data_IF_847748406224
#
_entry.id   IF_847748406224
#
_cell.length_a   1.000
_cell.length_b   1.000
_cell.length_c   1.000
_cell.angle_alpha   90.00
_cell.angle_beta   90.00
_cell.angle_gamma   90.00
#
_symmetry.space_group_name_H-M   'P 1'
#
loop_
_entity.id
_entity.type
_entity.pdbx_description
1 polymer ?
#
# COMPACT_ATOMS: atom_id res chain seq x y z
N UNK A 1 -8.66 10.13 3.01
CA UNK A 1 -9.03 10.09 3.63
C UNK A 1 -8.86 8.33 4.64
N UNK A 2 -8.55 8.74 5.94
CA UNK A 2 -7.75 7.03 6.92
C UNK A 2 -9.44 7.48 8.25
N UNK A 3 -9.84 6.40 7.87
CA UNK A 3 -10.85 5.86 8.94
C UNK A 3 -10.66 5.21 10.05
N UNK A 4 -11.35 5.67 11.18
CA UNK A 4 -10.49 5.00 12.36
C UNK A 4 -10.84 3.54 12.63
N UNK A 5 -12.07 2.91 12.19
CA UNK A 5 -12.51 1.80 11.72
C UNK A 5 -11.69 1.11 10.21
N UNK A 6 -10.59 1.64 9.74
CA UNK A 6 -10.05 0.90 8.77
C UNK A 6 -8.79 -0.51 9.54
N UNK A 7 -8.70 -1.39 8.74
CA UNK A 7 -7.47 -2.27 9.45
C UNK A 7 -6.28 -1.63 9.73
N UNK A 8 -5.71 -2.19 10.12
CA UNK A 8 -4.04 -1.92 10.93
C UNK A 8 -3.31 -1.58 9.61
N UNK A 9 -3.11 -2.26 8.58
CA UNK A 9 -2.63 -2.49 7.07
C UNK A 9 -2.76 -1.18 6.77
N UNK A 10 -4.46 -0.81 6.23
CA UNK A 10 -4.34 0.05 5.11
C UNK A 10 -3.95 1.71 6.55
N UNK A 11 -4.90 1.64 7.72
CA UNK A 11 -4.06 2.92 8.22
C UNK A 11 -2.76 3.29 7.88
N UNK A 12 -1.87 2.17 8.12
CA UNK A 12 -0.16 2.33 8.51
C UNK A 12 0.00 3.05 7.12
N UNK A 13 -0.10 1.98 6.20
CA UNK A 13 -0.16 2.53 4.64
C UNK A 13 -0.53 3.89 3.97
N UNK A 14 -1.68 4.04 5.00
CA UNK A 14 -2.68 5.43 4.21
C UNK A 14 -1.46 6.53 4.96
N UNK A 15 -1.28 6.57 6.26
CA UNK A 15 -0.59 7.33 6.61
C UNK A 15 0.78 7.27 6.71
N UNK A 16 1.67 6.91 5.97
CA UNK A 16 2.81 6.43 5.45
C UNK A 16 2.83 7.44 3.92
N UNK A 17 1.35 6.86 3.50
CA UNK A 17 1.24 7.77 1.98
C UNK A 17 1.11 9.14 1.89
N UNK A 18 0.97 9.51 2.95
CA UNK A 18 0.99 11.58 3.26
C UNK A 18 2.08 11.94 2.59
N UNK A 19 2.00 13.07 2.13
CA UNK A 19 2.97 14.08 1.75
C UNK A 19 3.91 14.69 3.10
N UNK A 20 5.62 14.67 2.97
CA UNK A 20 5.96 14.72 4.37
C UNK A 20 5.47 16.37 5.00
N UNK A 21 5.13 17.52 4.44
CA UNK A 21 4.27 18.55 4.60
C UNK A 21 2.67 18.35 5.40
N UNK A 22 2.06 17.14 5.28
CA UNK A 22 0.89 16.68 6.05
C UNK A 22 1.45 16.23 6.98
N UNK A 23 2.70 15.75 7.15
CA UNK A 23 3.30 14.54 8.35
C UNK A 23 3.50 15.56 9.73
N UNK A 24 4.00 16.58 9.19
CA UNK A 24 3.98 17.53 10.14
C UNK A 24 2.56 18.29 11.10
N UNK A 25 1.93 18.46 10.26
CA UNK A 25 0.04 18.73 10.70
C UNK A 25 -0.52 17.86 11.47
N UNK A 26 -0.23 16.04 11.41
CA UNK A 26 -0.60 14.86 12.04
C UNK A 26 0.41 15.00 13.26
N UNK A 27 1.78 15.15 13.04
CA UNK A 27 2.01 15.24 14.04
C UNK A 27 1.82 15.92 15.48
N UNK A 28 1.55 17.37 15.10
CA UNK A 28 1.20 18.25 15.60
C UNK A 28 -0.19 18.24 16.55
N UNK A 29 -1.15 17.45 15.64
CA UNK A 29 -2.71 17.32 15.82
C UNK A 29 -2.84 15.83 16.83
N UNK A 30 -2.03 14.82 16.59
CA UNK A 30 -3.11 13.25 16.66
C UNK A 30 -1.62 13.36 17.08
N UNK A 31 -0.25 13.53 17.39
CA UNK A 31 0.28 12.43 18.24
C UNK A 31 1.11 12.93 19.63
N UNK A 32 1.65 12.40 20.50
CA UNK A 32 1.53 12.56 21.96
C UNK A 32 2.54 13.33 22.48
N UNK A 33 3.89 13.30 20.95
CA UNK A 33 4.79 14.14 21.45
C UNK A 33 4.77 15.73 21.40
N UNK A 34 5.45 16.63 22.60
CA UNK A 34 5.25 17.70 22.79
C UNK A 34 5.83 18.62 21.93
N UNK A 35 5.43 19.81 21.36
CA UNK A 35 5.93 21.00 20.49
C UNK A 35 7.39 20.67 20.51
N UNK A 36 8.29 20.61 21.09
CA UNK A 36 9.61 20.70 21.35
C UNK A 36 10.34 19.67 20.60
N UNK A 37 9.82 17.84 20.47
CA UNK A 37 9.94 17.20 20.12
C UNK A 37 9.94 17.32 19.17
N UNK A 38 8.66 17.78 18.11
CA UNK A 38 7.97 17.52 17.16
C UNK A 38 8.99 18.55 16.27
N UNK A 39 9.56 20.30 16.99
CA UNK A 39 10.37 20.71 16.44
C UNK A 39 12.04 20.02 16.21
N UNK A 40 12.11 19.29 17.46
CA UNK A 40 13.59 18.41 17.22
C UNK A 40 13.09 17.35 16.07
N UNK A 41 12.64 17.07 15.88
CA UNK A 41 12.27 15.95 14.44
C UNK A 41 12.40 16.79 13.14
N UNK A 42 11.24 17.90 13.18
CA UNK A 42 11.79 18.81 11.66
C UNK A 42 13.29 19.01 11.58
N UNK A 43 13.97 19.64 12.62
CA UNK A 43 15.41 20.01 12.84
C UNK A 43 15.82 18.64 12.20
N UNK A 44 15.73 17.85 12.79
CA UNK A 44 16.58 16.31 12.57
C UNK A 44 16.43 16.25 10.63
N UNK A 45 15.35 16.23 10.70
CA UNK A 45 15.09 16.06 8.85
C UNK A 45 15.70 16.99 8.02
N UNK A 46 15.62 18.62 8.32
CA UNK A 46 16.28 19.48 7.81
C UNK A 46 18.27 19.48 7.56
N UNK A 47 18.79 18.57 8.91
CA UNK A 47 19.81 18.36 8.99
C UNK A 47 20.44 16.99 7.97
N UNK A 48 19.49 16.53 7.95
CA UNK A 48 19.65 15.14 6.96
C UNK A 48 20.02 13.80 8.30
N UNK A 49 19.96 14.28 9.28
CA UNK A 49 19.89 13.11 10.72
C UNK A 49 19.03 12.19 10.43
N UNK A 50 17.48 12.52 10.23
CA UNK A 50 16.59 11.88 9.97
C UNK A 50 16.10 11.78 8.90
N UNK A 51 15.36 10.65 7.90
CA UNK A 51 15.17 10.71 6.77
C UNK A 51 13.60 10.86 7.08
N UNK A 52 12.85 11.57 6.00
CA UNK A 52 11.40 11.74 6.54
C UNK A 52 10.46 10.70 6.21
N UNK A 53 10.83 9.39 5.42
CA UNK A 53 10.06 8.26 5.59
C UNK A 53 10.37 7.64 6.60
N UNK A 54 11.51 7.92 7.58
CA UNK A 54 11.43 7.27 8.97
C UNK A 54 10.57 7.83 10.19
N UNK A 55 10.53 9.24 9.96
CA UNK A 55 9.55 10.23 10.74
C UNK A 55 8.26 9.94 10.76
N UNK A 56 7.99 9.49 9.03
CA UNK A 56 6.38 8.68 8.72
C UNK A 56 6.07 7.35 8.75
N UNK A 57 7.37 6.74 9.26
CA UNK A 57 7.09 5.38 9.38
C UNK A 57 6.22 5.50 11.46
N UNK A 58 7.25 5.99 12.01
CA UNK A 58 7.18 6.64 13.38
C UNK A 58 5.98 6.58 13.92
N UNK A 59 5.23 7.90 12.98
CA UNK A 59 4.17 8.14 12.94
C UNK A 59 2.95 7.64 12.77
N UNK A 60 3.05 6.97 11.79
CA UNK A 60 2.05 5.26 11.67
C UNK A 60 2.09 4.73 12.16
N UNK A 61 3.54 3.92 13.28
CA UNK A 61 3.03 3.43 14.27
C UNK A 61 2.49 3.71 15.29
N UNK A 62 2.70 5.15 15.77
CA UNK A 62 2.10 5.74 16.75
C UNK A 62 0.60 5.97 16.78
N UNK A 63 0.17 6.15 15.35
CA UNK A 63 -1.39 6.41 15.43
C UNK A 63 -1.97 4.81 14.75
N UNK A 64 -1.28 4.32 14.36
CA UNK A 64 -2.04 2.93 14.32
C UNK A 64 -2.12 2.09 15.65
N UNK A 65 -1.19 2.19 16.60
CA UNK A 65 -1.00 1.07 17.53
C UNK A 65 -1.95 2.51 18.78
N UNK A 66 -2.35 3.37 18.77
CA UNK A 66 -3.81 3.95 18.81
C UNK A 66 -5.14 3.55 18.76
N UNK A 67 -5.51 3.22 17.38
CA UNK A 67 -6.52 2.87 17.27
C UNK A 67 -6.95 1.22 17.24
N UNK A 68 -5.81 0.00 17.11
CA UNK A 68 -5.30 -0.66 16.87
C UNK A 68 -4.21 -1.54 18.28
N UNK A 69 -3.87 -2.81 18.25
CA UNK A 69 -2.71 -3.09 19.31
C UNK A 69 -1.40 -2.93 19.08
N UNK A 70 -0.68 -2.76 19.71
CA UNK A 70 0.94 -2.25 19.30
C UNK A 70 1.27 -3.78 18.73
N UNK A 71 1.02 -4.98 18.52
CA UNK A 71 1.44 -5.58 18.13
C UNK A 71 0.79 -5.68 16.60
N UNK A 72 -0.58 -5.17 16.11
CA UNK A 72 -1.18 -5.35 15.19
C UNK A 72 -0.35 -4.23 14.03
N UNK A 73 -0.03 -3.00 15.03
CA UNK A 73 1.05 -1.98 14.05
C UNK A 73 2.21 -2.59 13.38
N UNK A 74 3.50 -3.22 14.16
CA UNK A 74 4.22 -3.63 13.86
C UNK A 74 4.01 -5.08 13.04
N UNK A 75 3.13 -5.78 13.11
CA UNK A 75 2.74 -6.30 11.42
C UNK A 75 2.54 -5.92 10.57
N UNK A 76 1.22 -5.01 11.09
CA UNK A 76 1.25 -3.63 9.78
C UNK A 76 2.70 -3.04 9.06
N UNK A 77 3.45 -2.65 9.56
CA UNK A 77 4.55 -2.28 9.16
C UNK A 77 5.61 -3.24 8.48
N UNK A 78 5.59 -4.87 8.83
CA UNK A 78 6.30 -5.71 8.34
C UNK A 78 5.88 -6.13 7.35
N UNK A 79 4.34 -6.15 7.02
CA UNK A 79 3.72 -6.42 6.35
C UNK A 79 3.83 -5.46 4.78
N UNK A 80 3.71 -4.07 5.06
CA UNK A 80 3.76 -3.04 4.35
C UNK A 80 5.55 -3.22 3.79
N UNK A 81 6.70 -3.02 4.52
CA UNK A 81 7.94 -3.42 3.89
C UNK A 81 8.03 -4.68 2.97
N UNK A 82 7.50 -6.04 3.49
CA UNK A 82 7.20 -7.37 2.75
C UNK A 82 6.62 -6.87 1.61
N UNK A 83 5.24 -5.92 1.24
CA UNK A 83 5.04 -6.11 -0.14
C UNK A 83 5.67 -4.62 -0.66
N UNK A 84 6.04 -3.93 -0.28
CA UNK A 84 6.64 -2.73 -0.65
C UNK A 84 8.52 -2.64 -1.02
N UNK A 85 8.83 -3.32 -0.29
CA UNK A 85 10.45 -3.64 -0.32
C UNK A 85 10.99 -4.84 -0.79
N UNK A 86 10.06 -5.74 -0.88
CA UNK A 86 10.38 -7.67 -1.27
C UNK A 86 9.76 -8.09 -2.70
N UNK A 87 8.68 -6.86 -3.70
CA UNK A 87 7.83 -7.22 -4.22
C UNK A 87 7.25 -8.37 -4.03
N UNK A 88 6.79 -8.64 -2.56
CA UNK A 88 6.14 -10.10 -2.53
C UNK A 88 4.47 -9.18 -2.27
N UNK A 89 3.62 -10.38 -2.75
CA UNK A 89 2.16 -10.27 -3.09
C UNK A 89 1.20 -9.91 -1.60
N UNK A 90 0.50 -9.30 -1.08
CA UNK A 90 -0.46 -9.25 -0.01
C UNK A 90 -0.84 -10.10 0.82
N UNK A 91 -1.14 -10.44 1.86
CA UNK A 91 -1.54 -11.44 2.64
C UNK A 91 -3.02 -11.31 2.20
N UNK A 92 -3.63 -10.00 2.46
CA UNK A 92 -4.84 -9.81 2.07
C UNK A 92 -5.46 -9.16 0.47
N UNK A 93 -6.14 -10.11 -0.40
CA UNK A 93 -6.48 -9.96 -1.91
C UNK A 93 -7.59 -10.14 -2.01
N UNK A 94 -8.35 -9.76 -3.11
CA UNK A 94 -9.59 -9.65 -3.48
C UNK A 94 -9.07 -11.28 -4.25
N UNK A 95 -9.85 -12.29 -3.83
CA UNK A 95 -9.59 -13.17 -4.24
C UNK A 95 -11.05 -13.37 -5.38
N UNK A 96 -10.92 -14.45 -6.59
CA UNK A 96 -11.61 -14.69 -7.77
C UNK A 96 -11.52 -15.92 -8.15
N UNK A 97 -12.91 -16.74 -8.43
CA UNK A 97 -13.09 -18.31 -8.78
C UNK A 97 -12.98 -18.18 -10.14
N UNK A 98 -12.59 -19.11 -10.80
CA UNK A 98 -12.87 -19.08 -12.34
C UNK A 98 -13.04 -20.85 -12.79
N UNK A 99 -13.85 -21.25 -13.39
CA UNK A 99 -14.34 -22.34 -13.58
C UNK A 99 -13.71 -22.95 -15.01
N UNK A 100 -12.71 -23.86 -15.03
CA UNK A 100 -12.63 -23.99 -16.22
C UNK A 100 -11.04 -22.66 -17.27
N UNK A 101 -10.91 -23.41 -18.40
CA UNK A 101 -10.31 -22.69 -19.38
C UNK A 101 -11.26 -21.26 -19.91
N UNK A 102 -10.15 -19.99 -19.32
CA UNK A 102 -10.97 -18.58 -19.83
C UNK A 102 -9.42 -17.93 -20.14
N UNK A 103 -10.00 -17.55 -21.53
CA UNK A 103 -9.33 -16.57 -21.85
C UNK A 103 -8.72 -14.72 -20.91
N UNK A 104 -7.48 -14.94 -21.04
CA UNK A 104 -6.91 -14.16 -19.53
C UNK A 104 -7.68 -12.92 -20.51
N UNK A 105 -8.02 -11.97 -21.30
CA UNK A 105 -8.82 -10.62 -21.49
C UNK A 105 -9.87 -10.99 -20.91
N UNK A 106 -11.16 -11.60 -20.70
CA UNK A 106 -12.01 -12.23 -19.98
C UNK A 106 -11.92 -12.44 -18.85
N UNK A 107 -10.83 -13.22 -18.12
CA UNK A 107 -10.80 -13.09 -16.67
C UNK A 107 -10.95 -11.78 -16.26
N UNK A 108 -9.65 -10.67 -16.88
CA UNK A 108 -9.26 -9.48 -16.25
C UNK A 108 -10.64 -8.77 -16.03
N UNK A 109 -11.59 -8.82 -17.15
CA UNK A 109 -13.42 -7.96 -16.74
C UNK A 109 -14.00 -8.64 -15.85
N UNK A 110 -13.92 -10.02 -15.71
CA UNK A 110 -14.86 -10.75 -14.92
C UNK A 110 -14.13 -10.43 -13.46
N UNK A 111 -13.14 -10.49 -13.65
CA UNK A 111 -12.47 -9.79 -11.76
C UNK A 111 -12.54 -8.70 -11.48
N UNK A 112 -12.80 -7.69 -12.10
CA UNK A 112 -13.46 -6.49 -12.30
C UNK A 112 -12.00 -5.20 -12.00
N UNK A 113 -11.09 -6.26 -12.58
CA UNK A 113 -9.43 -5.31 -13.12
C UNK A 113 -9.61 -4.25 -14.58
N UNK A 114 -10.68 -4.70 -15.35
CA UNK A 114 -10.65 -4.07 -16.14
C UNK A 114 -12.17 -3.32 -17.04
N UNK A 115 -12.44 -2.55 -17.33
CA UNK A 115 -13.64 -1.90 -17.66
C UNK A 115 -14.33 -2.94 -18.78
N UNK A 116 -13.34 -3.40 -19.95
CA UNK A 116 -14.01 -4.63 -20.97
C UNK A 116 -12.46 -4.77 -21.82
N UNK A 117 -13.06 -6.15 -22.36
CA UNK A 117 -11.95 -6.85 -22.89
C UNK A 117 -11.63 -6.21 -24.22
N UNK A 118 -11.69 -5.25 -24.69
CA UNK A 118 -10.75 -4.62 -25.78
C UNK A 118 -9.98 -3.65 -24.68
N UNK A 119 -10.19 -3.21 -23.54
CA UNK A 119 -9.54 -2.32 -22.59
C UNK A 119 -8.09 -3.35 -21.87
N UNK A 120 -8.89 -4.25 -21.62
CA UNK A 120 -8.08 -6.16 -20.73
C UNK A 120 -6.81 -5.91 -22.50
N UNK A 121 -7.16 -6.51 -23.53
CA UNK A 121 -5.98 -6.71 -24.40
C UNK A 121 -4.54 -5.37 -24.72
N UNK A 122 -5.69 -4.32 -24.39
CA UNK A 122 -4.69 -2.40 -24.80
C UNK A 122 -3.45 -2.95 -23.29
N UNK A 123 -4.00 -3.17 -21.99
CA UNK A 123 -3.33 -3.40 -20.83
C UNK A 123 -2.09 -4.83 -21.22
N UNK A 124 -2.80 -5.47 -22.05
CA UNK A 124 -1.96 -6.85 -22.01
C UNK A 124 -0.95 -6.41 -23.21
N UNK A 125 -1.22 -5.53 -24.16
CA UNK A 125 -0.33 -4.78 -25.35
C UNK A 125 0.85 -4.29 -24.81
N UNK A 126 0.51 -3.39 -24.05
CA UNK A 126 1.23 -2.43 -22.98
C UNK A 126 2.08 -2.86 -22.26
N UNK A 127 2.25 -4.46 -21.70
CA UNK A 127 3.11 -5.01 -20.45
C UNK A 127 2.21 -4.82 -19.31
N UNK A 128 1.05 -4.39 -18.96
CA UNK A 128 0.53 -3.54 -17.75
C UNK A 128 0.12 -4.94 -16.85
N UNK A 129 0.05 -6.37 -17.72
CA UNK A 129 -0.78 -7.52 -17.01
C UNK A 129 0.15 -7.86 -16.70
N UNK A 130 0.82 -9.17 -15.52
CA UNK A 130 1.39 -9.78 -14.69
C UNK A 130 0.88 -11.00 -14.51
N UNK A 131 0.98 -12.25 -14.86
CA UNK A 131 0.64 -13.61 -14.16
C UNK A 131 1.74 -14.05 -13.60
N UNK A 132 1.57 -14.61 -12.28
CA UNK A 132 2.61 -15.64 -11.41
C UNK A 132 3.73 -14.57 -11.36
N UNK A 133 3.86 -13.42 -11.31
CA UNK A 133 4.97 -12.74 -11.27
C UNK A 133 5.41 -12.41 -12.79
N UNK A 134 5.61 -12.60 -13.96
CA UNK A 134 5.41 -13.06 -15.31
C UNK A 134 4.42 -12.03 -16.06
N UNK A 135 5.44 -10.94 -17.22
CA UNK A 135 4.56 -10.23 -17.50
C UNK A 135 4.23 -11.05 -18.72
N UNK A 136 2.97 -10.79 -19.34
CA UNK A 136 2.34 -11.38 -20.56
C UNK A 136 1.79 -10.48 -21.65
N UNK A 137 2.45 -10.72 -22.72
CA UNK A 137 1.83 -9.97 -23.68
C UNK A 137 0.77 -10.65 -24.72
N UNK A 138 0.84 -12.03 -24.70
CA UNK A 138 0.05 -12.49 -25.54
C UNK A 138 -1.50 -12.54 -24.56
N UNK A 139 -2.21 -11.47 -26.46
CA UNK A 139 -3.35 -11.24 -26.16
C UNK A 139 -4.60 -12.03 -26.32
N UNK A 140 -4.02 -13.64 -26.71
CA UNK A 140 -5.05 -14.89 -27.28
C UNK A 140 -4.70 -15.65 -25.55
N UNK A 141 -3.68 -15.69 -24.81
CA UNK A 141 -3.33 -16.46 -23.52
C UNK A 141 -4.53 -17.03 -22.99
N UNK A 142 -4.46 -18.22 -22.57
CA UNK A 142 -5.92 -19.22 -21.68
C UNK A 142 -5.14 -19.08 -20.55
N UNK A 143 -5.84 -19.34 -18.93
CA UNK A 143 -5.75 -19.73 -17.94
C UNK A 143 -6.05 -20.82 -17.62
N UNK A 144 -5.97 -21.82 -17.05
CA UNK A 144 -6.09 -23.32 -17.06
C UNK A 144 -6.87 -23.25 -15.90
#
# INVERSE_FOLDING_TARGET
>A
YIGVTEKANDMYAKILSISDELMFRYYELLSQKSLEEIAQIKKDIEQGNLHPKKAKENLALEITERFHSKEEANNAKSEFDRIHSQNALPSDMAEFEIQGKIWLAKALVECGLESSTSAARRSISANAVSVNSQKVSDEQMHLE
#
